data_IF_414731343030
#
_entry.id   IF_414731343030
#
_cell.length_a   1.000
_cell.length_b   1.000
_cell.length_c   1.000
_cell.angle_alpha   90.00
_cell.angle_beta   90.00
_cell.angle_gamma   90.00
#
_symmetry.space_group_name_H-M   'P 1'
#
loop_
_entity.id
_entity.type
_entity.pdbx_description
1 polymer ?
#
# COMPACT_ATOMS: atom_id res chain seq x y z
N UNK A 1 -9.96 -1.64 -3.83
CA UNK A 1 -9.08 -2.49 -3.88
C UNK A 1 -8.94 -3.78 -4.86
N UNK A 2 -10.17 -4.46 -3.57
CA UNK A 2 -10.55 -6.42 -4.33
C UNK A 2 -10.94 -6.10 -5.74
N UNK A 3 -11.99 -5.31 -5.69
CA UNK A 3 -12.72 -5.16 -7.05
C UNK A 3 -11.94 -5.06 -8.21
N UNK A 4 -11.10 -4.21 -8.14
CA UNK A 4 -9.99 -3.74 -9.25
C UNK A 4 -8.66 -4.83 -9.09
N UNK A 5 -8.33 -5.61 -8.39
CA UNK A 5 -7.53 -6.85 -8.58
C UNK A 5 -8.07 -7.90 -9.34
N UNK A 6 -9.60 -8.01 -9.30
CA UNK A 6 -9.99 -9.52 -9.37
C UNK A 6 -10.57 -9.14 -10.77
N UNK A 7 -10.45 -7.89 -11.37
CA UNK A 7 -11.39 -7.37 -12.61
C UNK A 7 -9.93 -8.03 -13.99
N UNK A 8 -9.00 -7.83 -13.31
CA UNK A 8 -7.87 -8.34 -14.48
C UNK A 8 -7.00 -9.58 -14.02
N UNK A 9 -7.03 -10.88 -14.56
CA UNK A 9 -6.28 -11.59 -13.91
C UNK A 9 -5.28 -12.04 -13.57
N UNK A 10 -4.28 -10.94 -14.82
CA UNK A 10 -2.91 -10.54 -14.59
C UNK A 10 -2.84 -9.96 -13.62
N UNK A 11 -2.78 -8.95 -13.41
CA UNK A 11 -2.96 -8.37 -11.56
C UNK A 11 -3.37 -9.23 -10.53
N UNK A 12 -4.33 -9.77 -10.36
CA UNK A 12 -4.37 -10.66 -9.71
C UNK A 12 -3.03 -11.75 -9.37
N UNK A 13 -2.91 -12.57 -9.86
CA UNK A 13 -1.41 -13.28 -10.36
C UNK A 13 -0.55 -12.79 -9.84
N UNK A 14 0.03 -11.16 -10.16
CA UNK A 14 1.26 -10.53 -9.96
C UNK A 14 0.91 -10.03 -8.30
N UNK A 15 -0.50 -9.74 -7.89
CA UNK A 15 -0.49 -9.39 -6.34
C UNK A 15 -0.12 -10.55 -5.67
N UNK A 16 -0.93 -11.94 -5.90
CA UNK A 16 -0.50 -13.03 -4.98
C UNK A 16 0.97 -13.64 -5.42
N UNK A 17 1.85 -13.07 -6.52
CA UNK A 17 3.42 -13.14 -5.99
C UNK A 17 3.72 -12.05 -4.76
N UNK A 18 3.39 -11.24 -4.35
CA UNK A 18 3.86 -10.71 -3.38
C UNK A 18 4.10 -11.46 -1.97
N UNK A 19 5.54 -10.84 -2.21
CA UNK A 19 5.12 -11.71 -0.18
C UNK A 19 4.28 -10.93 0.64
N UNK A 20 3.84 -11.38 1.73
CA UNK A 20 2.69 -10.79 2.89
C UNK A 20 2.93 -9.52 3.30
N UNK A 21 4.65 -9.03 3.04
CA UNK A 21 4.85 -7.72 3.41
C UNK A 21 4.63 -6.84 2.25
N UNK A 22 5.08 -7.55 1.01
CA UNK A 22 4.59 -6.39 0.06
C UNK A 22 3.18 -6.19 -0.34
N UNK A 23 2.60 -6.79 0.02
CA UNK A 23 0.63 -7.18 0.34
C UNK A 23 0.60 -6.20 0.53
N UNK A 24 1.20 -5.91 2.13
CA UNK A 24 0.72 -4.82 3.47
C UNK A 24 1.30 -3.72 2.97
N UNK A 25 2.42 -3.70 2.27
CA UNK A 25 2.52 -2.14 1.75
C UNK A 25 1.83 -1.33 1.26
N UNK A 26 1.06 -1.96 0.07
CA UNK A 26 0.06 -2.01 -0.86
C UNK A 26 -1.00 -1.16 -0.42
N UNK A 27 -1.88 -1.94 0.73
CA UNK A 27 -2.98 -1.71 1.35
C UNK A 27 -2.56 -0.66 2.36
N UNK A 28 -1.72 -0.64 3.15
CA UNK A 28 -1.43 0.57 3.98
C UNK A 28 -0.86 1.86 3.50
N UNK A 29 -0.83 2.20 2.03
CA UNK A 29 -0.11 2.94 1.02
C UNK A 29 -1.50 3.15 0.95
N UNK A 30 -2.68 2.84 0.09
CA UNK A 30 -4.13 2.78 -0.08
C UNK A 30 -4.90 3.80 0.95
N UNK A 31 -4.69 2.58 2.01
CA UNK A 31 -5.71 2.90 3.17
C UNK A 31 -5.17 5.04 4.34
N UNK A 32 -4.41 4.81 3.82
CA UNK A 32 -3.50 6.17 4.36
C UNK A 32 -4.20 7.34 3.86
N UNK A 33 -4.36 6.87 2.82
CA UNK A 33 -4.84 8.54 1.65
C UNK A 33 -6.52 8.60 2.17
N UNK A 34 -6.75 10.26 3.37
CA UNK A 34 -7.78 10.20 3.44
C UNK A 34 -8.38 10.59 2.59
N UNK A 35 -8.22 11.20 1.72
CA UNK A 35 -9.73 11.43 0.73
C UNK A 35 -9.86 10.47 -0.07
N UNK A 36 -11.38 10.16 -0.25
CA UNK A 36 -11.91 8.72 -1.45
C UNK A 36 -11.41 9.24 -3.00
N UNK A 37 -10.98 9.96 -3.23
CA UNK A 37 -10.84 10.55 -4.57
C UNK A 37 -8.97 9.85 -4.84
N UNK A 38 -8.44 10.44 -3.88
CA UNK A 38 -6.95 9.50 -3.48
C UNK A 38 -7.02 8.24 -3.21
N UNK A 39 -8.09 7.65 -2.55
CA UNK A 39 -7.85 6.23 -2.44
C UNK A 39 -7.78 5.57 -3.81
N UNK A 40 -9.25 5.86 -4.66
CA UNK A 40 -9.27 5.63 -5.87
C UNK A 40 -8.14 5.75 -6.78
N UNK A 41 -7.55 6.65 -7.01
CA UNK A 41 -6.36 6.55 -7.93
C UNK A 41 -5.28 6.12 -7.28
N UNK A 42 -5.14 5.40 -6.01
CA UNK A 42 -3.93 5.11 -5.37
C UNK A 42 -4.19 3.27 -5.40
N UNK A 43 -5.41 2.86 -5.99
CA UNK A 43 -5.69 1.34 -6.20
C UNK A 43 -5.31 1.46 -7.73
N UNK A 44 -6.05 2.18 -8.84
CA UNK A 44 -5.64 2.50 -9.95
C UNK A 44 -4.08 2.15 -10.33
N UNK A 45 -3.29 2.92 -9.42
CA UNK A 45 -1.77 2.80 -9.91
C UNK A 45 -1.13 1.34 -9.30
N UNK A 46 -2.10 1.27 -8.12
CA UNK A 46 -1.65 -0.56 -7.49
C UNK A 46 -1.28 -1.38 -9.03
N UNK A 47 -2.50 -0.84 -9.68
CA UNK A 47 -2.57 -2.25 -10.79
C UNK A 47 -1.72 -2.15 -11.46
N UNK A 48 -1.16 -0.55 -12.04
CA UNK A 48 0.13 0.06 -13.25
C UNK A 48 1.44 -0.74 -12.61
N UNK A 49 1.61 -0.05 -11.01
CA UNK A 49 2.83 -0.37 -10.52
C UNK A 49 3.31 -2.06 -10.61
N UNK A 50 2.14 -3.24 -10.26
CA UNK A 50 2.29 -4.45 -10.70
C UNK A 50 2.77 -4.69 -11.96
N UNK A 51 2.16 -4.38 -12.74
CA UNK A 51 2.64 -4.25 -14.51
C UNK A 51 3.81 -3.94 -14.78
N UNK A 52 4.54 -3.03 -14.04
CA UNK A 52 5.83 -2.55 -14.00
C UNK A 52 6.53 -3.56 -13.37
N UNK A 53 6.38 -4.32 -13.03
CA UNK A 53 7.16 -5.03 -11.50
C UNK A 53 7.48 -4.72 -10.24
N UNK A 54 6.52 -3.60 -9.87
CA UNK A 54 7.34 -3.44 -8.82
C UNK A 54 6.23 -4.41 -7.52
N UNK A 55 7.14 -4.31 -6.30
CA UNK A 55 6.79 -5.27 -5.62
C UNK A 55 6.76 -4.42 -4.14
N UNK A 56 6.45 -2.81 -4.26
CA UNK A 56 6.41 -2.02 -3.43
C UNK A 56 5.56 -1.02 -4.10
N UNK A 57 4.86 0.24 -3.25
CA UNK A 57 4.14 1.50 -3.83
C UNK A 57 5.09 2.45 -4.03
N UNK A 58 5.21 3.14 -5.29
CA UNK A 58 6.03 4.06 -5.34
C UNK A 58 6.32 5.28 -4.67
N UNK A 59 7.12 6.13 -4.47
CA UNK A 59 7.19 7.10 -3.20
C UNK A 59 6.56 6.85 -2.14
N UNK A 60 6.49 5.72 -1.56
CA UNK A 60 6.06 5.18 -0.12
C UNK A 60 7.38 4.78 0.68
N UNK A 61 6.99 5.45 2.29
CA UNK A 61 8.32 5.26 3.11
C UNK A 61 8.70 4.32 4.06
N UNK A 62 7.55 3.57 3.23
CA UNK A 62 7.32 1.73 4.45
C UNK A 62 5.93 1.98 5.75
N UNK A 63 5.62 1.27 5.38
CA UNK A 63 4.13 0.90 6.46
C UNK A 63 5.05 0.62 8.06
N UNK A 64 4.12 1.34 8.60
CA UNK A 64 4.03 1.27 10.60
C UNK A 64 4.78 -0.20 10.60
N UNK A 65 3.90 -1.12 10.29
CA UNK A 65 3.77 -2.82 10.39
C UNK A 65 4.91 -3.24 9.74
N UNK A 66 5.95 -2.61 9.60
CA UNK A 66 7.63 -3.29 9.38
C UNK A 66 7.77 -3.81 10.31
N UNK A 67 8.58 -4.87 10.83
CA UNK A 67 9.11 -5.12 11.81
C UNK A 67 10.85 -5.04 11.52
N UNK A 68 10.56 -4.95 10.76
CA UNK A 68 12.85 -4.78 9.97
C UNK A 68 13.35 -3.39 10.34
N UNK A 69 12.31 -2.16 10.60
CA UNK A 69 12.76 -0.51 10.23
C UNK A 69 12.13 -0.06 11.50
N UNK A 70 12.36 0.76 12.46
CA UNK A 70 12.06 1.55 13.09
C UNK A 70 10.87 2.76 12.26
N UNK A 71 9.52 3.00 12.84
CA UNK A 71 8.87 4.51 11.96
C UNK A 71 9.61 5.39 11.58
N UNK A 72 9.41 6.61 10.66
CA UNK A 72 9.84 7.49 10.89
C UNK A 72 9.06 8.54 11.92
N UNK A 73 10.11 9.54 11.95
CA UNK A 73 9.52 10.75 13.20
C UNK A 73 8.04 10.87 12.26
N UNK A 74 8.13 11.26 11.38
CA UNK A 74 6.70 11.97 11.13
C UNK A 74 5.86 10.34 11.46
N UNK A 75 5.78 9.12 10.89
CA UNK A 75 4.84 8.11 10.80
C UNK A 75 4.55 7.70 12.33
N UNK A 76 5.62 8.05 13.17
CA UNK A 76 5.45 7.79 14.86
C UNK A 76 4.40 8.91 15.01
N UNK A 77 4.56 10.16 14.88
CA UNK A 77 4.00 11.09 15.49
C UNK A 77 2.29 11.73 14.62
N UNK A 78 2.10 10.97 13.59
CA UNK A 78 0.97 11.21 12.94
C UNK A 78 0.24 9.56 12.48
N UNK A 79 1.11 8.61 12.49
CA UNK A 79 0.31 7.16 12.32
C UNK A 79 -0.37 6.41 13.39
N UNK A 80 0.64 6.62 14.69
CA UNK A 80 1.15 5.62 15.58
C UNK A 80 0.57 6.46 16.84
N UNK A 81 1.05 8.13 17.36
CA UNK A 81 0.49 8.85 18.42
C UNK A 81 -0.73 9.47 18.54
N UNK A 82 -1.09 10.04 17.15
CA UNK A 82 -2.36 10.60 16.74
C UNK A 82 -3.30 9.27 16.82
N UNK A 83 -3.40 8.20 16.02
CA UNK A 83 -4.34 7.14 16.56
C UNK A 83 -4.77 6.50 17.67
N UNK A 84 -3.90 6.73 19.15
CA UNK A 84 -3.78 6.38 20.03
C UNK A 84 -4.63 7.08 21.37
N UNK A 85 -5.23 8.42 20.22
CA UNK A 85 -5.73 9.42 21.35
C UNK A 85 -7.04 9.69 20.59
#
# INVERSE_FOLDING_TARGET
MQAALVSDPETLVLWESLTPLGRNEFICWVDDAKQAKTRARRIERTVEELHEGKKRPCCWAGCIHRTDKAPSRWQQAVLIDKKAK
#
